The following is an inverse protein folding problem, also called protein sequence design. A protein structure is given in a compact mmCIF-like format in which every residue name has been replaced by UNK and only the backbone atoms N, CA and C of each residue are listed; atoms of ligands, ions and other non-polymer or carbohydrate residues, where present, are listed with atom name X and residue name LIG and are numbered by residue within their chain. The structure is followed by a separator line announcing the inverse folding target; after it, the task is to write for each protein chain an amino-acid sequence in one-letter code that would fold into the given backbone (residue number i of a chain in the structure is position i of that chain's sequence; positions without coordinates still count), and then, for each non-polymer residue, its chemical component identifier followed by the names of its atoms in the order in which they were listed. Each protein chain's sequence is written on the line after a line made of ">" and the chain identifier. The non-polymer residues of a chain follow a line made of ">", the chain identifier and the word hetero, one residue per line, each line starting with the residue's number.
data_IF_251930536780
#
_entry.id   IF_251930536780
#
_cell.length_a   1.000
_cell.length_b   1.000
_cell.length_c   1.000
_cell.angle_alpha   90.00
_cell.angle_beta   90.00
_cell.angle_gamma   90.00
#
_symmetry.space_group_name_H-M   'P 1'
#
loop_
_entity.id
_entity.type
_entity.pdbx_description
1 polymer ?
#
# COMPACT_ATOMS: atom_id res chain seq x y z
N UNK A 1 6.94 29.21 -26.60
CA UNK A 1 5.56 28.83 -25.02
C UNK A 1 5.33 27.37 -26.45
N UNK A 2 5.19 26.54 -25.47
CA UNK A 2 4.29 25.98 -25.40
C UNK A 2 3.81 25.30 -24.48
N UNK A 3 2.91 25.77 -23.50
CA UNK A 3 2.69 24.97 -21.95
C UNK A 3 1.45 25.27 -22.51
N UNK A 4 0.76 24.14 -23.12
CA UNK A 4 -1.01 24.20 -23.20
C UNK A 4 -1.13 22.67 -23.43
N UNK A 5 -1.18 21.60 -22.47
CA UNK A 5 -2.11 20.79 -22.42
C UNK A 5 -2.39 20.68 -20.99
N UNK A 6 -4.38 20.95 -20.96
CA UNK A 6 -4.71 20.97 -19.52
C UNK A 6 -4.24 20.42 -18.34
N UNK A 7 -3.41 21.02 -17.54
CA UNK A 7 -3.92 20.41 -16.29
C UNK A 7 -4.91 20.27 -15.63
N UNK A 8 -5.75 19.52 -16.05
CA UNK A 8 -7.02 18.88 -15.75
C UNK A 8 -6.79 18.63 -14.27
N UNK A 9 -7.10 19.32 -13.05
CA UNK A 9 -7.22 18.22 -11.84
C UNK A 9 -8.92 17.63 -12.09
N UNK A 10 -8.54 16.14 -11.97
CA UNK A 10 -9.56 15.60 -11.94
C UNK A 10 -10.28 15.38 -10.45
N UNK A 11 -11.64 14.76 -10.35
CA UNK A 11 -12.39 14.55 -9.12
C UNK A 11 -13.12 13.27 -9.45
N UNK A 12 -13.21 11.89 -9.07
CA UNK A 12 -13.52 11.06 -9.12
C UNK A 12 -14.18 10.65 -7.55
N UNK A 13 -15.33 9.60 -7.50
CA UNK A 13 -15.58 8.81 -6.31
C UNK A 13 -14.87 7.42 -6.75
N UNK A 14 -14.29 6.56 -5.99
CA UNK A 14 -14.17 5.18 -5.90
C UNK A 14 -15.48 4.30 -5.64
N UNK A 15 -14.87 3.16 -5.90
CA UNK A 15 -16.28 1.83 -6.18
C UNK A 15 -16.74 1.67 -4.73
N UNK A 16 -15.72 2.15 -3.62
CA UNK A 16 -16.29 1.71 -2.13
C UNK A 16 -16.86 3.05 -2.08
N UNK A 17 -16.76 4.10 -2.46
CA UNK A 17 -17.15 5.58 -2.15
C UNK A 17 -16.12 6.50 -1.44
N UNK A 18 -14.71 6.47 -2.03
CA UNK A 18 -13.81 7.23 -1.23
C UNK A 18 -13.81 8.32 -2.29
N UNK A 19 -13.46 9.95 -1.88
CA UNK A 19 -13.47 10.94 -2.87
C UNK A 19 -11.74 10.67 -3.18
N UNK A 20 -11.96 11.25 -4.29
CA UNK A 20 -10.04 11.36 -4.70
C UNK A 20 -10.37 12.04 -5.72
N UNK A 21 -9.38 13.70 -5.37
CA UNK A 21 -8.44 14.43 -6.31
C UNK A 21 -7.35 14.17 -6.78
N UNK A 22 -7.22 13.79 -8.12
CA UNK A 22 -5.93 14.19 -8.94
C UNK A 22 -5.42 15.19 -9.51
N UNK A 23 -4.29 15.50 -10.23
CA UNK A 23 -3.49 15.92 -10.94
C UNK A 23 -1.88 15.58 -10.98
N UNK A 24 -1.74 15.88 -12.22
CA UNK A 24 -0.28 15.76 -12.75
C UNK A 24 0.60 17.54 -12.77
N UNK A 25 1.35 17.40 -12.52
CA UNK A 25 2.77 18.25 -12.25
C UNK A 25 3.83 17.77 -13.35
N UNK A 26 4.18 18.67 -13.56
CA UNK A 26 5.93 18.77 -13.93
C UNK A 26 6.77 18.34 -12.96
N UNK A 27 7.31 17.36 -13.05
CA UNK A 27 8.49 16.53 -11.65
C UNK A 27 9.50 17.74 -11.47
N UNK A 28 9.49 18.63 -12.26
CA UNK A 28 10.65 19.92 -11.80
C UNK A 28 9.69 20.99 -10.32
N UNK A 29 8.43 21.11 -10.59
CA UNK A 29 7.86 21.82 -9.62
C UNK A 29 7.51 20.59 -8.70
N UNK A 30 7.66 19.52 -8.38
CA UNK A 30 7.59 18.60 -7.09
C UNK A 30 7.77 19.28 -5.75
N UNK A 31 9.30 19.67 -5.64
CA UNK A 31 10.35 20.10 -4.64
C UNK A 31 9.51 21.55 -4.12
N UNK A 32 8.78 22.12 -4.72
CA UNK A 32 7.63 23.22 -4.65
C UNK A 32 6.99 22.82 -4.12
N UNK A 33 5.96 21.99 -4.16
CA UNK A 33 4.83 21.29 -3.80
C UNK A 33 5.24 20.89 -2.42
N UNK A 34 6.27 19.85 -2.17
CA UNK A 34 6.69 19.21 -0.85
C UNK A 34 6.65 20.26 -0.04
N UNK A 35 7.07 21.47 -0.13
CA UNK A 35 6.66 22.50 0.79
C UNK A 35 5.64 22.92 1.79
N UNK A 36 4.27 22.68 0.81
CA UNK A 36 3.33 22.77 1.13
C UNK A 36 2.69 21.65 2.74
N UNK A 37 1.79 22.55 3.46
CA UNK A 37 1.11 21.31 4.26
C UNK A 37 -0.41 20.76 3.67
N UNK A 38 0.02 19.90 2.68
CA UNK A 38 -0.72 19.13 2.13
C UNK A 38 -1.91 17.99 3.02
N UNK A 39 -0.98 18.16 4.86
CA UNK A 39 -2.09 17.72 5.48
C UNK A 39 -2.85 17.99 6.04
N UNK A 40 -2.98 19.47 5.83
CA UNK A 40 -4.18 20.07 6.42
C UNK A 40 -5.15 20.39 5.19
N UNK A 41 -5.07 19.83 3.86
CA UNK A 41 -5.92 19.88 3.39
C UNK A 41 -6.72 18.40 2.69
N UNK A 42 -5.49 17.08 2.80
CA UNK A 42 -6.37 16.21 2.76
C UNK A 42 -5.56 14.39 3.97
N UNK A 43 -6.40 13.88 4.00
CA UNK A 43 -5.88 12.42 5.00
C UNK A 43 -5.15 12.18 4.33
N UNK A 44 -4.70 11.80 3.36
CA UNK A 44 -4.11 10.83 2.38
C UNK A 44 -3.66 11.57 1.53
N UNK A 45 -2.20 11.72 1.32
CA UNK A 45 -1.47 12.65 0.04
C UNK A 45 -0.37 11.28 -0.44
N UNK A 46 -0.38 11.61 -1.78
CA UNK A 46 0.52 11.03 -2.80
C UNK A 46 1.06 11.88 -3.80
N UNK A 47 2.36 12.05 -3.65
CA UNK A 47 3.40 12.47 -4.36
C UNK A 47 4.32 12.07 -5.14
N UNK A 48 3.90 11.45 -6.33
CA UNK A 48 5.09 10.92 -7.23
C UNK A 48 6.25 11.98 -7.67
N UNK A 49 7.53 11.53 -7.06
CA UNK A 49 8.51 12.32 -7.22
C UNK A 49 9.11 12.92 -8.53
N UNK A 50 8.81 11.48 -9.36
CA UNK A 50 9.36 10.77 -10.57
C UNK A 50 8.36 11.53 -11.73
N UNK A 51 7.18 10.70 -11.72
CA UNK A 51 5.59 10.72 -12.45
C UNK A 51 4.63 12.33 -12.23
N UNK A 52 5.37 12.87 -11.17
CA UNK A 52 4.43 14.10 -11.37
C UNK A 52 3.38 14.13 -10.98
N UNK A 53 2.79 12.90 -10.38
CA UNK A 53 1.30 12.54 -9.76
C UNK A 53 0.82 13.48 -8.79
N UNK A 54 -0.23 14.03 -8.65
CA UNK A 54 -0.34 14.27 -7.05
C UNK A 54 -1.61 13.79 -6.74
N UNK A 55 -1.79 12.97 -5.62
CA UNK A 55 -3.30 12.57 -5.56
C UNK A 55 -3.82 12.86 -4.20
N UNK A 56 -4.85 13.42 -3.77
CA UNK A 56 -5.53 13.46 -2.56
C UNK A 56 -6.71 12.58 -2.15
N UNK A 57 -7.03 11.68 -0.79
CA UNK A 57 -7.85 10.92 -0.95
C UNK A 57 -8.28 11.47 0.52
N UNK A 58 -9.72 11.15 0.08
CA UNK A 58 -11.08 11.32 1.25
C UNK A 58 -11.20 9.75 1.55
N UNK A 59 -10.42 9.11 2.58
CA UNK A 59 -11.33 7.70 2.26
C UNK A 59 -12.72 7.46 2.95
N UNK A 60 -13.46 6.33 2.16
CA UNK A 60 -14.93 6.09 2.66
C UNK A 60 -14.97 5.19 4.24
N UNK A 61 -16.11 5.11 4.79
CA UNK A 61 -15.82 4.17 5.80
C UNK A 61 -15.99 2.56 5.69
N UNK A 62 -16.16 2.36 3.99
CA UNK A 62 -15.96 1.01 3.67
C UNK A 62 -14.58 0.61 3.18
N UNK A 63 -13.79 1.74 2.89
CA UNK A 63 -12.68 1.56 2.21
C UNK A 63 -12.07 1.63 3.70
N UNK A 64 -12.14 2.30 4.67
CA UNK A 64 -11.16 2.22 6.25
C UNK A 64 -11.66 0.77 6.70
N UNK A 65 -12.56 0.36 6.42
CA UNK A 65 -13.15 -1.10 7.14
C UNK A 65 -12.24 -2.20 6.13
N UNK A 66 -12.28 -2.00 5.17
CA UNK A 66 -11.30 -3.13 4.41
C UNK A 66 -10.45 -2.69 4.41
N UNK A 67 -9.23 -2.28 4.85
CA UNK A 67 -8.42 -1.66 4.99
C UNK A 67 -7.48 -2.07 6.33
N UNK A 68 -8.52 -2.01 7.26
CA UNK A 68 -8.02 -2.14 8.45
C UNK A 68 -8.37 -3.94 9.13
N UNK A 69 -9.40 -4.44 7.76
CA UNK A 69 -9.34 -5.69 7.44
C UNK A 69 -8.30 -6.97 7.46
N UNK A 70 -7.26 -5.93 6.58
CA UNK A 70 -6.26 -6.51 5.86
C UNK A 70 -5.43 -6.89 7.09
N UNK A 71 -5.33 -5.53 8.28
CA UNK A 71 -4.52 -5.62 9.52
C UNK A 71 -4.68 -7.10 10.59
N UNK A 72 -6.17 -7.58 10.19
CA UNK A 72 -6.60 -8.85 11.11
C UNK A 72 -6.21 -9.66 10.48
N UNK A 73 -5.98 -10.32 9.29
CA UNK A 73 -5.62 -10.64 7.84
C UNK A 73 -4.27 -10.99 8.63
N UNK A 74 -3.45 -10.40 9.31
CA UNK A 74 -1.91 -9.84 9.10
C UNK A 74 -1.88 -10.47 10.84
N UNK A 75 -2.60 -9.86 11.26
CA UNK A 75 -2.95 -10.32 12.95
C UNK A 75 -2.58 -11.95 12.79
N UNK A 76 -3.69 -12.37 12.23
CA UNK A 76 -3.64 -14.19 11.77
C UNK A 76 -2.02 -14.67 11.21
N UNK A 77 -1.96 -14.21 10.42
CA UNK A 77 -0.14 -14.28 9.81
C UNK A 77 0.43 -14.39 10.84
N UNK A 78 0.42 -13.44 12.13
CA UNK A 78 1.59 -13.64 12.99
C UNK A 78 1.47 -14.43 13.78
N UNK A 79 0.09 -14.57 14.34
CA UNK A 79 -0.33 -16.09 15.47
C UNK A 79 -0.07 -17.20 14.57
N UNK A 80 0.28 -17.10 13.46
CA UNK A 80 0.50 -18.72 12.89
C UNK A 80 2.42 -18.45 12.50
N UNK A 81 3.00 -17.35 13.00
CA UNK A 81 4.16 -17.89 13.34
C UNK A 81 5.19 -17.12 12.23
N UNK A 82 4.42 -16.15 11.52
CA UNK A 82 4.85 -15.63 10.26
C UNK A 82 5.51 -14.18 11.08
N UNK A 83 6.17 -13.54 11.79
CA UNK A 83 6.37 -12.13 12.24
C UNK A 83 6.16 -11.06 10.92
N UNK A 84 5.17 -10.53 11.88
CA UNK A 84 4.44 -9.30 10.93
C UNK A 84 4.50 -7.66 11.69
N UNK A 85 5.28 -6.81 10.89
CA UNK A 85 4.80 -4.94 11.56
C UNK A 85 4.12 -4.81 10.56
N UNK A 86 3.30 -3.72 11.05
CA UNK A 86 1.69 -2.81 10.25
C UNK A 86 2.71 -1.56 10.36
N UNK A 87 2.59 -0.75 9.07
CA UNK A 87 2.90 0.85 9.13
C UNK A 87 1.71 0.93 7.87
N UNK A 88 0.51 0.79 8.36
CA UNK A 88 -0.58 1.41 7.44
C UNK A 88 -0.53 2.82 7.08
N UNK A 89 0.06 3.71 8.07
CA UNK A 89 -0.01 5.19 7.79
C UNK A 89 1.26 5.96 7.79
N UNK A 90 2.27 5.13 7.47
CA UNK A 90 3.79 5.71 7.04
C UNK A 90 3.49 6.10 5.63
N UNK A 91 4.50 7.51 5.86
CA UNK A 91 5.32 7.88 4.34
C UNK A 91 6.20 7.38 4.40
N UNK A 92 5.90 6.71 2.77
CA UNK A 92 7.06 6.03 2.22
C UNK A 92 7.58 6.40 0.71
N UNK A 93 9.10 7.36 0.97
CA UNK A 93 9.86 7.59 0.04
C UNK A 93 10.75 7.15 -0.43
N UNK A 94 11.91 7.70 -1.28
CA UNK A 94 12.99 7.14 -1.39
C UNK A 94 14.25 8.11 -0.45
N UNK A 95 15.56 7.80 -0.13
CA UNK A 95 16.30 8.79 0.31
C UNK A 95 16.51 9.83 -0.57
N UNK A 96 16.30 9.65 -1.60
CA UNK A 96 17.03 10.96 -2.51
C UNK A 96 16.01 12.37 -3.21
N UNK A 97 14.35 11.50 -2.48
CA UNK A 97 12.99 11.86 -3.00
C UNK A 97 12.99 13.44 -1.91
N UNK A 98 12.43 14.34 -2.05
CA UNK A 98 11.97 15.87 -1.17
C UNK A 98 10.96 15.13 0.41
N UNK A 99 11.54 15.59 1.16
CA UNK A 99 10.69 15.58 2.06
C UNK A 99 9.22 15.89 1.72
N UNK A 100 8.42 15.42 2.70
CA UNK A 100 7.15 15.60 2.29
C UNK A 100 6.07 14.53 1.25
N UNK A 101 6.66 13.98 0.25
CA UNK A 101 6.61 13.33 -1.09
C UNK A 101 6.35 12.10 -0.37
N UNK A 102 6.13 11.25 -1.71
CA UNK A 102 5.88 9.82 -1.85
C UNK A 102 4.66 9.22 -1.51
N UNK A 103 4.37 8.20 -0.75
CA UNK A 103 3.00 7.55 -0.82
C UNK A 103 2.62 7.05 0.75
N UNK A 104 1.67 7.09 1.18
CA UNK A 104 0.80 6.46 2.09
C UNK A 104 0.05 5.40 1.67
N UNK A 105 0.63 3.88 1.75
CA UNK A 105 -0.53 3.35 1.12
C UNK A 105 -1.68 2.57 2.14
N UNK A 106 -2.69 2.01 1.88
CA UNK A 106 -3.69 1.95 2.25
C UNK A 106 -3.35 0.65 3.72
N UNK A 107 -2.55 -0.16 3.65
CA UNK A 107 -1.86 -1.05 4.57
C UNK A 107 -0.72 -1.41 3.43
N UNK A 108 0.25 -1.37 4.93
CA UNK A 108 1.87 -2.19 4.09
C UNK A 108 2.51 -3.15 5.41
N UNK A 109 3.53 -3.64 5.27
CA UNK A 109 3.67 -4.53 6.40
C UNK A 109 4.97 -5.30 5.98
N UNK A 110 6.00 -5.56 7.22
CA UNK A 110 7.08 -5.92 7.28
C UNK A 110 6.52 -7.80 7.34
N UNK A 111 7.60 -8.55 6.39
CA UNK A 111 7.01 -9.53 7.30
C UNK A 111 8.20 -10.60 7.30
N UNK A 112 8.41 -11.60 7.89
CA UNK A 112 9.54 -12.13 8.06
C UNK A 112 10.85 -12.02 9.03
N UNK A 113 11.57 -11.89 8.36
CA UNK A 113 12.93 -11.47 8.59
C UNK A 113 13.46 -10.21 8.35
N UNK A 114 12.22 -9.94 7.49
CA UNK A 114 12.58 -8.34 7.34
C UNK A 114 11.48 -7.11 8.18
N UNK A 115 10.55 -8.53 9.27
CA UNK A 115 10.15 -7.85 10.77
C UNK A 115 10.62 -7.59 11.60
N UNK A 116 11.78 -9.16 11.92
CA UNK A 116 12.39 -9.14 13.27
C UNK A 116 13.53 -8.40 13.02
N UNK A 117 14.09 -7.72 11.75
CA UNK A 117 15.16 -6.85 11.47
C UNK A 117 14.67 -5.60 12.05
N UNK A 118 12.99 -5.35 11.75
CA UNK A 118 12.74 -3.78 11.92
C UNK A 118 12.87 -3.80 13.33
N UNK A 119 12.37 -4.95 14.21
CA UNK A 119 11.97 -4.98 15.62
C UNK A 119 13.71 -4.80 16.36
N UNK A 120 14.60 -5.41 15.73
CA UNK A 120 15.84 -4.84 16.25
C UNK A 120 16.05 -3.66 16.40
N UNK A 121 15.40 -3.24 14.88
CA UNK A 121 16.19 -1.56 14.84
C UNK A 121 15.08 -0.72 15.83
N UNK A 122 14.37 -0.74 16.04
CA UNK A 122 12.99 -0.55 16.97
C UNK A 122 14.00 -0.28 18.43
N UNK A 123 14.65 -1.72 19.22
CA UNK A 123 15.10 -1.89 20.32
C UNK A 123 16.35 -0.93 20.34
N UNK A 124 16.77 -0.47 19.00
CA UNK A 124 18.09 0.25 19.19
C UNK A 124 18.00 1.70 19.47
N UNK A 125 16.74 2.29 18.66
CA UNK A 125 16.74 3.46 18.92
C UNK A 125 15.89 4.35 17.47
N UNK A 126 15.28 5.37 17.57
CA UNK A 126 14.28 6.17 16.35
C UNK A 126 15.58 6.29 15.44
N UNK A 127 16.82 6.55 16.18
CA UNK A 127 17.86 6.95 14.75
C UNK A 127 18.09 5.99 13.44
N UNK A 128 18.36 4.42 14.31
CA UNK A 128 18.39 3.41 13.74
C UNK A 128 17.07 3.13 13.17
N UNK A 129 16.06 3.11 13.87
CA UNK A 129 15.02 2.89 12.96
C UNK A 129 14.32 3.50 11.28
N UNK A 130 14.90 4.84 12.00
CA UNK A 130 14.31 5.96 10.88
C UNK A 130 15.26 5.49 9.66
N UNK A 131 16.73 4.85 10.33
CA UNK A 131 17.36 4.50 8.77
C UNK A 131 17.01 3.49 8.54
N UNK A 132 16.50 2.02 9.37
CA UNK A 132 15.93 1.19 8.57
C UNK A 132 14.64 1.42 7.54
N UNK A 133 13.80 2.49 8.47
CA UNK A 133 12.93 2.38 7.23
C UNK A 133 12.95 3.31 5.91
N UNK A 134 13.91 4.21 5.75
CA UNK A 134 14.45 4.90 5.04
C UNK A 134 14.80 3.81 4.09
N UNK A 135 15.52 2.74 4.40
CA UNK A 135 16.59 2.05 3.07
C UNK A 135 16.08 0.63 2.98
N UNK A 136 14.91 0.81 3.70
CA UNK A 136 14.14 -0.90 3.93
C UNK A 136 12.54 -0.98 3.54
N UNK A 137 12.43 -0.99 2.29
CA UNK A 137 10.85 -0.72 1.78
C UNK A 137 10.15 -1.99 2.29
N UNK A 138 8.83 -1.57 2.61
CA UNK A 138 7.81 -2.97 2.96
C UNK A 138 7.68 -4.00 2.53
N UNK A 139 7.40 -5.21 2.72
CA UNK A 139 7.83 -6.56 2.22
C UNK A 139 6.14 -6.96 1.58
N UNK A 140 5.33 -6.26 1.91
CA UNK A 140 4.07 -5.90 1.15
C UNK A 140 3.46 -4.81 1.35
N UNK A 141 2.64 -3.90 0.09
CA UNK A 141 1.96 -3.15 -0.02
C UNK A 141 0.37 -3.52 -0.45
N UNK A 142 -0.42 -2.85 0.20
CA UNK A 142 -1.64 -3.07 0.04
C UNK A 142 -2.78 -1.93 -0.62
N UNK A 143 -3.15 -2.09 -1.35
CA UNK A 143 -3.91 -0.85 -1.94
C UNK A 143 -5.21 -1.45 -2.20
N UNK A 144 -6.33 -0.81 -1.00
CA UNK A 144 -8.00 -1.32 -1.33
C UNK A 144 -8.88 -0.20 -2.17
N UNK A 145 -9.20 -0.83 -2.90
CA UNK A 145 -10.26 0.17 -4.09
C UNK A 145 -9.51 -0.02 -5.33
N UNK A 146 -9.83 -0.33 -6.22
CA UNK A 146 -9.59 0.32 -7.37
C UNK A 146 -9.59 1.50 -7.80
N UNK A 147 -8.86 2.83 -8.53
CA UNK A 147 -9.95 3.64 -9.11
C UNK A 147 -8.47 3.71 -10.36
N UNK A 148 -9.26 4.70 -11.48
CA UNK A 148 -8.80 4.81 -12.90
C UNK A 148 -6.86 5.57 -12.52
N UNK A 149 -7.54 6.40 -11.34
CA UNK A 149 -5.85 6.93 -11.47
C UNK A 149 -4.61 6.44 -10.75
N UNK A 150 -5.14 4.82 -10.23
CA UNK A 150 -3.84 4.49 -9.27
C UNK A 150 -3.07 3.06 -10.21
N UNK A 151 -3.17 3.59 -11.51
CA UNK A 151 -1.88 3.10 -12.55
C UNK A 151 -0.96 3.64 -12.38
N UNK A 152 -0.50 4.50 -11.84
CA UNK A 152 0.99 5.09 -11.56
C UNK A 152 1.81 4.22 -10.75
N UNK A 153 0.62 4.22 -9.05
CA UNK A 153 1.33 3.32 -7.78
C UNK A 153 2.13 2.00 -8.31
N UNK A 154 2.27 1.14 -8.70
CA UNK A 154 3.28 0.48 -8.69
C UNK A 154 4.36 0.74 -9.44
N UNK A 155 4.62 1.85 -10.51
CA UNK A 155 5.30 2.24 -10.63
C UNK A 155 6.42 2.53 -9.38
N UNK A 156 5.96 3.74 -8.89
CA UNK A 156 6.07 4.10 -7.74
C UNK A 156 6.52 2.77 -6.97
N UNK A 157 5.79 2.08 -6.15
CA UNK A 157 6.00 1.23 -5.44
C UNK A 157 7.52 0.38 -5.82
N UNK A 158 7.86 0.14 -7.05
CA UNK A 158 9.00 -0.82 -8.06
C UNK A 158 10.05 -0.01 -7.83
N UNK A 159 10.22 1.97 -7.75
CA UNK A 159 11.16 2.67 -7.63
C UNK A 159 11.60 2.62 -6.09
N UNK A 160 10.58 2.81 -5.14
CA UNK A 160 10.58 2.45 -3.74
C UNK A 160 11.34 1.61 -3.51
N UNK A 161 12.01 0.51 -4.29
CA UNK A 161 11.70 -1.20 -4.21
C UNK A 161 10.64 -2.42 -3.54
N UNK A 162 9.48 -2.23 -3.00
CA UNK A 162 8.49 -2.48 -2.82
C UNK A 162 8.52 -4.16 -3.56
N UNK A 163 8.62 -5.29 -2.60
CA UNK A 163 8.54 -6.60 -3.91
C UNK A 163 6.92 -6.98 -4.40
N UNK A 164 6.33 -6.56 -3.56
CA UNK A 164 5.14 -7.49 -3.69
C UNK A 164 3.81 -6.30 -4.03
N UNK A 165 2.71 -6.32 -4.34
CA UNK A 165 1.52 -5.71 -4.09
C UNK A 165 0.26 -6.10 -4.24
N UNK A 166 -0.70 -5.74 -3.12
CA UNK A 166 -1.50 -6.48 -3.61
C UNK A 166 -2.85 -5.27 -4.07
N UNK A 167 -3.73 -5.92 -4.89
CA UNK A 167 -4.97 -4.98 -5.14
C UNK A 167 -5.93 -5.49 -4.64
N UNK A 168 -6.70 -5.18 -4.33
CA UNK A 168 -8.33 -5.38 -3.74
C UNK A 168 -9.13 -4.55 -4.18
N UNK A 169 -10.22 -5.09 -4.99
CA UNK A 169 -11.26 -3.97 -5.06
C UNK A 169 -12.64 -5.07 -4.67
N UNK A 170 -13.06 -4.13 -3.93
CA UNK A 170 -14.44 -4.73 -2.92
C UNK A 170 -15.82 -3.88 -2.89
N UNK A 171 -16.27 -3.91 -3.88
CA UNK A 171 -17.36 -2.79 -4.06
C UNK A 171 -18.75 -3.71 -4.86
N UNK A 172 -19.83 -3.34 -3.93
CA UNK A 172 -20.98 -4.10 -3.98
C UNK A 172 -21.08 -5.76 -4.04
N UNK A 173 -21.02 -5.95 -5.91
CA UNK A 173 -20.67 -6.99 -6.07
C UNK A 173 -19.26 -7.68 -6.61
N UNK A 174 -18.92 -6.75 -6.80
CA UNK A 174 -17.19 -7.00 -7.38
C UNK A 174 -16.54 -7.74 -6.46
N UNK A 175 -15.87 -8.81 -6.31
CA UNK A 175 -14.59 -9.28 -5.18
C UNK A 175 -13.68 -9.48 -6.04
N UNK A 176 -12.77 -8.66 -6.10
CA UNK A 176 -11.67 -9.05 -6.98
C UNK A 176 -9.76 -8.60 -6.27
N UNK A 177 -9.29 -9.76 -5.98
CA UNK A 177 -7.54 -9.56 -5.83
C UNK A 177 -6.67 -9.95 -7.13
N UNK A 178 -5.92 -8.75 -7.05
CA UNK A 178 -4.71 -8.87 -7.63
C UNK A 178 -3.33 -8.87 -6.79
N UNK A 179 -2.25 -10.17 -7.01
CA UNK A 179 -1.16 -9.70 -6.48
C UNK A 179 -0.06 -9.24 -7.45
N UNK A 180 0.64 -8.43 -7.54
CA UNK A 180 1.83 -8.19 -8.37
C UNK A 180 3.27 -8.71 -7.82
N UNK A 181 4.31 -8.89 -8.44
CA UNK A 181 5.31 -9.05 -8.66
C UNK A 181 5.89 -7.24 -9.09
N UNK A 182 6.34 -6.92 -8.45
CA UNK A 182 6.33 -5.15 -8.52
C UNK A 182 8.11 -5.41 -9.32
N UNK A 183 8.89 -6.32 -8.90
CA UNK A 183 10.33 -6.27 -8.89
C UNK A 183 10.94 -7.36 -10.38
N UNK A 184 9.10 -7.62 -10.98
CA UNK A 184 9.24 -8.36 -12.25
C UNK A 184 10.50 -8.32 -13.01
N UNK A 185 11.39 -8.45 -14.08
CA UNK A 185 12.16 -7.98 -14.99
C UNK A 185 11.86 -6.97 -16.05
N UNK A 186 10.49 -6.89 -16.48
CA UNK A 186 10.11 -6.87 -17.67
C UNK A 186 9.13 -5.22 -17.14
N UNK A 187 9.07 -5.22 -15.34
CA UNK A 187 8.39 -4.30 -14.83
C UNK A 187 7.01 -5.17 -14.14
N UNK A 188 6.01 -4.65 -13.22
CA UNK A 188 5.10 -5.25 -12.37
C UNK A 188 4.35 -6.30 -13.26
N UNK A 189 4.28 -7.18 -12.87
CA UNK A 189 3.73 -8.44 -13.33
C UNK A 189 2.86 -9.21 -12.71
N UNK A 190 1.41 -9.94 -12.62
CA UNK A 190 0.50 -10.68 -12.25
C UNK A 190 0.94 -11.80 -11.50
N UNK A 191 0.97 -12.28 -10.31
CA UNK A 191 1.33 -13.81 -9.68
C UNK A 191 -0.16 -14.15 -9.58
N UNK A 192 0.18 -14.95 -9.60
CA UNK A 192 -1.01 -16.54 -9.27
C UNK A 192 -0.95 -16.61 -7.53
N UNK A 193 0.32 -16.84 -7.08
CA UNK A 193 0.13 -16.89 -5.37
C UNK A 193 1.64 -15.85 -5.19
N UNK A 194 1.18 -15.11 -3.65
CA UNK A 194 2.15 -14.15 -2.94
C UNK A 194 3.47 -15.43 -2.93
N UNK A 195 4.46 -14.18 -3.45
CA UNK A 195 6.15 -14.36 -3.29
C UNK A 195 6.62 -14.25 -1.20
N UNK A 196 6.23 -13.23 -1.01
CA UNK A 196 6.05 -12.91 0.35
C UNK A 196 5.34 -13.77 1.09
N UNK A 197 4.66 -14.09 0.93
CA UNK A 197 3.28 -15.14 1.83
C UNK A 197 2.99 -16.28 1.21
N UNK A 198 3.63 -17.25 0.65
CA UNK A 198 3.39 -18.28 0.36
C UNK A 198 2.22 -19.30 1.23
N UNK A 199 1.78 -20.55 0.89
CA UNK A 199 1.28 -20.08 -0.95
C UNK A 199 0.09 -19.16 -0.71
N UNK A 200 0.09 -18.37 -0.02
CA UNK A 200 -1.39 -17.37 -0.77
C UNK A 200 -1.73 -16.77 -1.95
N UNK A 201 -3.29 -17.28 -2.29
CA UNK A 201 -3.48 -17.01 -3.44
C UNK A 201 -4.63 -15.51 -3.25
N UNK A 202 -4.86 -15.44 -4.86
CA UNK A 202 -5.75 -13.90 -4.57
C UNK A 202 -7.18 -14.32 -4.25
N UNK A 203 -7.65 -15.46 -4.33
CA UNK A 203 -8.82 -16.39 -3.94
C UNK A 203 -8.80 -16.19 -2.72
N UNK A 204 -7.99 -16.98 -2.17
CA UNK A 204 -7.48 -17.35 -0.22
C UNK A 204 -7.22 -15.62 0.35
N UNK A 205 -6.94 -14.90 -0.02
CA UNK A 205 -7.04 -13.20 0.02
C UNK A 205 -8.60 -13.07 0.58
N UNK A 206 -9.30 -12.95 -0.80
CA UNK A 206 -10.37 -12.64 -0.66
C UNK A 206 -11.69 -13.15 0.45
N UNK A 207 -11.35 -14.57 0.43
CA UNK A 207 -11.69 -15.26 1.69
C UNK A 207 -11.44 -14.76 3.26
N UNK A 208 -10.24 -15.39 3.25
CA UNK A 208 -9.54 -14.46 4.20
C UNK A 208 -9.77 -13.09 4.99
N UNK A 209 -9.83 -12.08 4.20
CA UNK A 209 -10.28 -10.81 4.37
C UNK A 209 -11.78 -10.68 4.59
N UNK A 210 -13.11 -11.17 4.07
CA UNK A 210 -13.78 -11.34 3.82
C UNK A 210 -14.41 -12.43 5.93
N UNK A 211 -13.68 -13.00 6.22
CA UNK A 211 -13.90 -13.60 7.80
C UNK A 211 -12.96 -12.31 8.77
N UNK A 212 -11.97 -11.72 8.36
CA UNK A 212 -11.47 -10.71 8.86
C UNK A 212 -12.37 -9.57 9.22
N UNK A 213 -13.20 -8.90 7.81
CA UNK A 213 -13.61 -7.72 7.80
C UNK A 213 -15.14 -7.88 8.91
N UNK A 214 -15.59 -9.57 8.82
CA UNK A 214 -16.82 -9.67 9.96
C UNK A 214 -16.25 -10.21 11.12
N UNK A 215 -15.17 -10.10 11.30
CA UNK A 215 -14.60 -10.55 12.98
C UNK A 215 -14.70 -11.98 12.95
N UNK A 216 -15.06 -13.30 12.21
CA UNK A 216 -15.01 -14.29 12.52
C UNK A 216 -13.39 -15.03 12.41
N UNK A 217 -12.41 -14.48 13.67
CA UNK A 217 -11.74 -14.49 13.64
C UNK A 217 -10.59 -15.79 14.02
N UNK A 218 -11.40 -16.87 15.01
CA UNK A 218 -11.07 -18.39 14.41
C UNK A 218 -11.91 -18.99 13.51
N UNK A 219 -12.28 -18.88 12.45
CA UNK A 219 -12.25 -18.98 10.96
C UNK A 219 -11.46 -19.31 10.37
N UNK A 220 -10.69 -17.57 10.62
CA UNK A 220 -9.52 -17.04 9.82
C UNK A 220 -8.54 -17.68 10.20
N UNK A 221 -7.82 -17.90 11.32
CA UNK A 221 -7.33 -18.61 12.23
C UNK A 221 -7.35 -20.41 11.44
N UNK A 222 -8.49 -20.75 11.78
CA UNK A 222 -8.67 -22.13 11.41
C UNK A 222 -7.82 -22.41 9.01
N UNK A 223 -8.77 -21.03 8.86
CA UNK A 223 -8.34 -20.91 7.52
C UNK A 223 -6.56 -20.69 7.07
N UNK A 224 -5.86 -20.04 8.21
CA UNK A 224 -4.29 -19.53 7.89
C UNK A 224 -3.70 -21.44 7.84
N UNK A 225 -4.52 -21.90 8.89
CA UNK A 225 -3.39 -22.93 9.71
C UNK A 225 -3.52 -24.27 8.36
N UNK A 226 -5.18 -24.47 7.52
CA UNK A 226 -5.20 -25.42 6.50
C UNK A 226 -4.44 -24.85 4.96
N UNK A 227 -4.21 -23.45 4.92
CA UNK A 227 -2.99 -23.28 3.67
C UNK A 227 -1.92 -23.52 4.02
N UNK A 228 -1.84 -24.11 5.00
CA UNK A 228 0.13 -24.35 5.71
C UNK A 228 0.79 -23.06 5.78
N UNK A 229 0.02 -21.72 5.81
CA UNK A 229 1.03 -20.39 5.81
C UNK A 229 1.86 -20.41 6.82
N UNK A 230 3.01 -20.54 7.39
CA UNK A 230 4.17 -20.59 8.15
C UNK A 230 4.91 -20.22 7.91
#
# INVERSE_FOLDING_TARGET
>A
MPFRERRSMERSIGSMGSEYTRFRVDPEAVPLLAKLDWNSISRRVFIDPVGGLVALMTPSSKHERYAWGTGRLMDAVDRAGIPVVALGATRWRRPEDPENTGAEPDACYYLGEKAERWGQAYERGEAELEAFELHTPPSLVIEVERSAGDGDKPAFYRRLGVPEMWRLDISGNTREAAMLDLQAPGGPAELASSTVLPPATPSFVLTALELAVRRRLGELDALIEAQEIH
#
